data_IF_273715404329
#
_entry.id   IF_273715404329
#
_cell.length_a   1.000
_cell.length_b   1.000
_cell.length_c   1.000
_cell.angle_alpha   90.00
_cell.angle_beta   90.00
_cell.angle_gamma   90.00
#
_symmetry.space_group_name_H-M   'P 1'
#
loop_
_entity.id
_entity.type
_entity.pdbx_description
1 polymer ?
#
# COMPACT_ATOMS: atom_id res chain seq x y z
N UNK A 1 -14.60 40.06 -7.46
CA UNK A 1 -12.81 39.98 -7.66
C UNK A 1 -12.34 39.44 -5.95
N UNK A 2 -12.25 40.26 -4.91
CA UNK A 2 -11.88 39.59 -3.70
C UNK A 2 -12.79 37.78 -3.29
N UNK A 3 -14.38 37.91 -3.07
CA UNK A 3 -14.70 36.52 -3.04
C UNK A 3 -14.23 35.15 -4.25
N UNK A 4 -14.12 35.65 -5.53
CA UNK A 4 -13.69 34.70 -6.79
C UNK A 4 -12.24 35.03 -6.01
N UNK A 5 -11.03 35.19 -5.56
CA UNK A 5 -9.90 34.95 -5.29
C UNK A 5 -10.32 33.97 -4.16
N UNK A 6 -10.87 34.29 -3.36
CA UNK A 6 -10.64 33.45 -2.09
C UNK A 6 -11.35 31.67 -2.47
N UNK A 7 -12.18 32.17 -3.26
CA UNK A 7 -12.90 30.99 -3.52
C UNK A 7 -12.24 30.14 -4.48
N UNK A 8 -11.30 30.20 -5.32
CA UNK A 8 -10.18 30.27 -6.09
C UNK A 8 -9.00 29.40 -5.35
N UNK A 9 -8.35 30.26 -4.49
CA UNK A 9 -7.52 29.42 -3.15
C UNK A 9 -8.14 28.48 -2.60
N UNK A 10 -9.04 28.17 -2.20
CA UNK A 10 -10.07 27.27 -1.60
C UNK A 10 -10.04 26.13 -2.51
N UNK A 11 -10.25 26.14 -4.01
CA UNK A 11 -10.36 25.27 -4.49
C UNK A 11 -8.93 24.38 -4.86
N UNK A 12 -7.89 25.50 -5.13
CA UNK A 12 -6.63 24.97 -5.11
C UNK A 12 -6.00 24.23 -4.19
N UNK A 13 -6.59 24.45 -2.42
CA UNK A 13 -6.02 23.66 -1.65
C UNK A 13 -7.13 22.34 -1.33
N UNK A 14 -7.79 22.40 -1.39
CA UNK A 14 -8.41 20.67 -1.83
C UNK A 14 -7.65 19.74 -2.69
N UNK A 15 -7.32 20.38 -4.09
CA UNK A 15 -6.21 19.42 -5.26
C UNK A 15 -5.09 19.05 -4.51
N UNK A 16 -4.33 19.55 -3.70
CA UNK A 16 -2.84 19.00 -3.23
C UNK A 16 -2.97 17.91 -1.95
N UNK A 17 -4.70 17.92 -1.02
CA UNK A 17 -4.75 16.70 -0.60
C UNK A 17 -4.63 15.20 -1.32
N UNK A 18 -4.90 15.10 -2.51
CA UNK A 18 -5.23 13.69 -3.23
C UNK A 18 -3.62 13.15 -3.44
N UNK A 19 -2.74 12.98 -2.41
CA UNK A 19 -1.65 11.66 -2.75
C UNK A 19 -2.11 10.74 -1.85
N UNK A 20 -2.41 9.76 -1.81
CA UNK A 20 -2.69 9.09 -0.98
C UNK A 20 -2.00 7.29 -1.32
N UNK A 21 -1.29 6.76 -0.53
CA UNK A 21 -0.52 5.94 -0.50
C UNK A 21 -0.93 4.73 -1.59
N UNK A 22 -0.61 4.24 -2.55
CA UNK A 22 -0.97 3.39 -3.11
C UNK A 22 0.47 2.92 -4.05
N UNK A 23 1.89 2.57 -2.72
CA UNK A 23 3.17 2.55 -3.77
C UNK A 23 3.39 0.58 -3.22
N UNK A 24 4.34 -0.01 -4.37
CA UNK A 24 4.81 -1.53 -3.39
C UNK A 24 5.42 -0.98 -1.90
N UNK A 25 5.58 -0.21 -0.98
CA UNK A 25 6.63 -0.38 -0.25
C UNK A 25 5.47 -0.15 0.80
N UNK A 26 4.33 0.39 0.38
CA UNK A 26 3.54 0.63 1.42
C UNK A 26 2.36 -0.91 1.59
N UNK A 27 1.74 -1.14 0.59
CA UNK A 27 1.23 -2.33 0.42
C UNK A 27 2.38 -3.63 1.04
N UNK A 28 3.55 -3.61 0.94
CA UNK A 28 4.66 -4.23 1.75
C UNK A 28 4.69 -4.02 3.72
N UNK A 29 4.55 -3.00 3.84
CA UNK A 29 4.64 -2.24 5.04
C UNK A 29 3.41 -3.04 5.55
N UNK A 30 2.46 -2.80 5.11
CA UNK A 30 1.05 -3.49 5.31
C UNK A 30 0.95 -4.98 5.96
N UNK A 31 1.45 -5.57 4.50
CA UNK A 31 1.70 -7.13 4.68
C UNK A 31 2.46 -7.30 5.49
N UNK A 32 3.14 -6.35 6.33
CA UNK A 32 4.28 -7.44 7.76
C UNK A 32 3.22 -6.79 8.57
N UNK A 33 2.63 -6.01 8.86
CA UNK A 33 2.06 -5.11 9.69
C UNK A 33 0.68 -6.59 10.22
N UNK A 34 0.34 -6.91 8.90
CA UNK A 34 -0.80 -7.62 9.08
C UNK A 34 -0.38 -8.89 9.99
N UNK A 35 0.90 -9.78 9.54
CA UNK A 35 1.98 -10.94 9.70
C UNK A 35 2.03 -10.36 11.22
N UNK A 36 2.18 -9.63 11.87
CA UNK A 36 2.97 -9.25 12.99
C UNK A 36 1.74 -9.20 14.07
N UNK A 37 0.30 -8.86 13.36
CA UNK A 37 -0.82 -9.21 14.04
C UNK A 37 -1.37 -10.52 13.65
N UNK A 38 -0.79 -11.60 13.42
CA UNK A 38 -1.03 -12.74 12.75
C UNK A 38 -1.89 -13.12 11.96
N UNK A 39 -2.50 -12.06 11.21
CA UNK A 39 -3.60 -11.78 10.48
C UNK A 39 -3.02 -12.29 8.97
N UNK A 40 -2.50 -13.69 8.96
CA UNK A 40 -2.03 -14.42 7.79
C UNK A 40 -2.54 -14.38 6.87
N UNK A 41 -4.14 -14.63 6.59
CA UNK A 41 -5.04 -14.60 5.52
C UNK A 41 -4.82 -13.16 5.04
N UNK A 42 -4.44 -12.29 5.49
CA UNK A 42 -4.71 -10.97 4.98
C UNK A 42 -3.37 -10.23 4.37
N UNK A 43 -2.55 -10.55 5.60
CA UNK A 43 -0.55 -10.38 5.03
C UNK A 43 -0.54 -11.14 3.72
N UNK A 44 -0.77 -12.28 3.77
CA UNK A 44 -0.56 -13.12 2.52
C UNK A 44 -1.24 -12.06 1.19
N UNK A 45 -2.72 -11.94 1.05
CA UNK A 45 -3.55 -11.14 0.13
C UNK A 45 -2.64 -9.86 -0.05
N UNK A 46 -2.07 -9.54 0.72
CA UNK A 46 -1.28 -7.89 0.65
C UNK A 46 0.23 -8.37 -0.61
N UNK A 47 0.58 -9.38 0.07
CA UNK A 47 1.40 -9.88 -0.74
C UNK A 47 1.78 -10.29 -2.23
N UNK A 48 0.57 -11.03 -2.12
CA UNK A 48 -0.04 -11.42 -3.81
C UNK A 48 -0.47 -10.18 -4.87
N UNK A 49 -1.14 -9.72 -4.34
CA UNK A 49 -1.48 -7.94 -4.44
C UNK A 49 0.12 -6.85 -4.96
N UNK A 50 0.54 -7.00 -4.04
CA UNK A 50 2.18 -6.03 -4.48
C UNK A 50 2.84 -7.17 -5.64
N UNK A 51 2.58 -8.57 -5.54
CA UNK A 51 3.81 -8.69 -6.84
C UNK A 51 2.38 -9.16 -8.18
N UNK A 52 0.92 -8.54 -8.06
CA UNK A 52 0.01 -8.43 -9.24
C UNK A 52 0.17 -6.96 -9.30
N UNK A 53 0.54 -6.12 -8.83
CA UNK A 53 0.38 -4.69 -8.97
C UNK A 53 1.73 -4.19 -9.64
N UNK A 54 3.17 -4.79 -8.67
CA UNK A 54 4.37 -4.16 -8.60
C UNK A 54 5.44 -5.31 -8.77
N UNK A 55 5.56 -5.97 -9.70
CA UNK A 55 5.90 -7.46 -10.06
C UNK A 55 7.78 -6.56 -9.84
N UNK A 56 8.38 -5.91 -10.75
CA UNK A 56 9.05 -5.33 -10.70
C UNK A 56 10.21 -4.57 -9.58
N UNK A 57 9.05 -4.02 -9.10
CA UNK A 57 9.65 -3.00 -7.57
C UNK A 57 10.75 -3.97 -6.63
N UNK A 58 11.19 -2.99 -5.93
CA UNK A 58 12.01 -3.28 -5.30
C UNK A 58 11.76 -4.60 -4.13
N UNK A 59 10.42 -4.23 -3.56
CA UNK A 59 10.09 -5.03 -2.43
C UNK A 59 9.37 -6.83 -3.14
N UNK A 60 9.16 -6.92 -4.35
CA UNK A 60 8.56 -7.92 -5.11
C UNK A 60 9.46 -9.24 -4.95
N UNK A 61 10.93 -9.33 -4.74
CA UNK A 61 11.17 -10.36 -4.27
C UNK A 61 11.34 -10.77 -2.62
N UNK A 62 11.05 -9.73 -1.83
CA UNK A 62 10.81 -9.68 -0.23
C UNK A 62 9.39 -10.68 -0.11
N UNK A 63 8.15 -9.90 -0.84
CA UNK A 63 6.86 -10.24 -1.00
C UNK A 63 6.89 -11.77 -1.03
N UNK A 64 7.50 -12.53 -2.36
CA UNK A 64 7.90 -13.65 -3.15
C UNK A 64 8.08 -14.43 -1.45
N UNK A 65 9.42 -14.20 -0.73
CA UNK A 65 9.84 -14.73 0.29
C UNK A 65 8.74 -14.96 1.43
N UNK A 66 8.82 -13.38 1.35
CA UNK A 66 7.33 -14.34 3.03
C UNK A 66 5.88 -14.85 2.78
N UNK A 67 5.35 -14.42 1.43
CA UNK A 67 4.09 -15.48 1.12
C UNK A 67 4.53 -16.62 1.12
N UNK A 68 5.99 -16.96 0.83
CA UNK A 68 5.88 -18.95 1.01
C UNK A 68 6.15 -19.58 1.90
N UNK A 69 6.96 -18.05 3.29
CA UNK A 69 6.92 -18.77 4.60
C UNK A 69 5.75 -18.68 5.10
N UNK A 70 4.49 -18.07 5.23
CA UNK A 70 3.65 -18.16 5.19
C UNK A 70 2.84 -19.50 5.31
N UNK A 71 2.85 -19.70 3.93
CA UNK A 71 2.11 -21.14 3.23
C UNK A 71 2.52 -22.22 3.64
N UNK A 72 4.21 -22.06 4.20
CA UNK A 72 4.75 -23.23 5.15
C UNK A 72 4.36 -23.19 6.38
N UNK A 73 3.91 -22.19 7.39
CA UNK A 73 3.56 -22.17 8.17
C UNK A 73 1.75 -22.71 8.78
N UNK A 74 1.20 -22.72 7.57
CA UNK A 74 -0.13 -22.98 7.81
C UNK A 74 -0.45 -24.56 7.66
N UNK A 75 0.85 -25.32 7.54
CA UNK A 75 0.58 -26.97 7.17
C UNK A 75 1.40 -27.71 8.05
#
# INVERSE_FOLDING_TARGET
MKQTILALMLVVLMAVAGCTGNNAGEIFETAEFEELQKNHTHAAQLYQELLEKYPDSKYAGKARERLKKLEKSQH
#
